data_IF_499047535225
#
_entry.id   IF_499047535225
#
_cell.length_a   1.000
_cell.length_b   1.000
_cell.length_c   1.000
_cell.angle_alpha   90.00
_cell.angle_beta   90.00
_cell.angle_gamma   90.00
#
_symmetry.space_group_name_H-M   'P 1'
#
loop_
_entity.id
_entity.type
_entity.pdbx_description
1 polymer ?
#
# COMPACT_ATOMS: atom_id res chain seq x y z
N UNK A 1 -2.78 -2.33 6.52
CA UNK A 1 -2.64 -3.76 6.76
C UNK A 1 -2.03 -3.66 8.17
N UNK A 2 -2.60 -4.60 8.96
CA UNK A 2 -2.06 -4.71 10.36
C UNK A 2 -1.53 -5.87 10.37
N UNK A 3 0.11 -6.38 10.60
CA UNK A 3 0.82 -7.59 10.38
C UNK A 3 1.27 -8.06 11.75
N UNK A 4 0.94 -8.80 12.41
CA UNK A 4 0.66 -9.22 13.77
C UNK A 4 0.59 -8.06 15.01
N UNK A 5 -0.78 -7.50 14.56
CA UNK A 5 -1.49 -6.27 15.41
C UNK A 5 -0.54 -4.83 15.09
N UNK A 6 0.52 -5.27 14.62
CA UNK A 6 1.39 -3.86 13.87
C UNK A 6 0.71 -2.88 12.70
N UNK A 7 0.56 -1.77 12.72
CA UNK A 7 0.04 -1.17 11.82
C UNK A 7 1.38 -1.26 10.43
N UNK A 8 1.05 -1.75 9.23
CA UNK A 8 2.20 -1.73 8.24
C UNK A 8 1.78 -0.88 7.04
N UNK A 9 1.65 0.40 6.95
CA UNK A 9 1.25 0.83 5.97
C UNK A 9 1.78 0.77 4.60
N UNK A 10 1.24 -0.05 3.47
CA UNK A 10 1.52 -0.11 2.32
C UNK A 10 1.60 1.12 0.58
N UNK A 11 2.11 1.40 0.45
CA UNK A 11 1.80 2.16 -1.08
C UNK A 11 1.53 2.05 -2.30
N UNK A 12 0.58 2.01 -2.63
CA UNK A 12 0.07 1.31 -4.45
C UNK A 12 0.60 2.77 -5.13
N UNK A 13 1.42 2.56 -5.82
CA UNK A 13 1.75 3.20 -7.19
C UNK A 13 2.22 2.98 -8.25
N UNK A 14 2.64 3.61 -9.24
CA UNK A 14 2.57 3.10 -11.08
C UNK A 14 3.75 4.36 -11.36
N UNK A 15 4.14 3.59 -12.46
CA UNK A 15 6.04 3.76 -12.87
C UNK A 15 5.30 5.42 -13.65
N UNK A 16 5.96 6.44 -13.35
CA UNK A 16 5.84 7.80 -14.43
C UNK A 16 6.80 7.95 -15.52
N UNK A 17 7.40 6.92 -15.60
CA UNK A 17 8.10 6.58 -17.62
C UNK A 17 7.45 5.91 -18.27
N UNK A 18 6.28 5.42 -17.64
CA UNK A 18 5.75 3.75 -18.67
C UNK A 18 4.39 4.43 -19.16
N UNK A 19 4.77 4.05 -20.28
CA UNK A 19 2.75 4.95 -21.07
C UNK A 19 2.02 4.11 -21.10
N UNK A 20 2.09 2.75 -20.26
CA UNK A 20 1.29 1.88 -20.24
C UNK A 20 0.32 2.69 -18.91
N UNK A 21 0.85 3.54 -17.88
CA UNK A 21 0.07 3.91 -16.94
C UNK A 21 -0.35 5.64 -17.44
N UNK A 22 -0.06 5.97 -17.62
CA UNK A 22 -0.03 7.48 -18.27
C UNK A 22 -1.45 8.12 -17.55
N UNK A 23 -2.58 6.57 -17.70
CA UNK A 23 -4.28 7.28 -17.22
C UNK A 23 -4.12 7.05 -16.09
N UNK A 24 -3.47 6.87 -15.33
CA UNK A 24 -4.09 6.21 -14.08
C UNK A 24 -3.54 7.19 -13.03
N UNK A 25 -4.37 7.63 -12.56
CA UNK A 25 -4.29 8.96 -11.37
C UNK A 25 -4.79 8.63 -9.68
N UNK A 26 -5.32 7.37 -9.70
CA UNK A 26 -6.14 7.10 -8.33
C UNK A 26 -6.04 5.47 -8.53
N UNK A 27 -6.43 5.13 -7.14
CA UNK A 27 -6.90 3.70 -6.93
C UNK A 27 -8.08 3.36 -8.16
N UNK A 28 -9.35 4.11 -8.27
CA UNK A 28 -10.42 4.24 -8.67
C UNK A 28 -9.97 3.57 -10.57
N UNK A 29 -9.06 4.22 -10.81
CA UNK A 29 -8.44 3.69 -12.22
C UNK A 29 -8.09 2.35 -12.21
N UNK A 30 -7.33 1.46 -11.33
CA UNK A 30 -7.23 0.31 -11.00
C UNK A 30 -8.55 -0.47 -11.43
N UNK A 31 -8.21 -1.89 -12.15
CA UNK A 31 -9.53 -2.87 -12.40
C UNK A 31 -9.76 -2.97 -11.05
N UNK A 32 -10.77 -3.50 -10.45
CA UNK A 32 -11.76 -3.99 -9.05
C UNK A 32 -10.87 -5.27 -9.04
N UNK A 33 -10.56 -6.03 -9.90
CA UNK A 33 -9.70 -7.18 -9.76
C UNK A 33 -8.62 -7.43 -9.13
N UNK A 34 -7.31 -6.32 -9.91
CA UNK A 34 -6.23 -6.45 -9.47
C UNK A 34 -6.19 -5.85 -8.01
N UNK A 35 -6.94 -4.85 -7.54
CA UNK A 35 -7.10 -4.71 -6.16
C UNK A 35 -7.39 -5.89 -5.19
N UNK A 36 -8.34 -6.81 -5.77
CA UNK A 36 -8.27 -8.16 -4.90
C UNK A 36 -7.24 -8.51 -5.34
N UNK A 37 -6.93 -9.02 -5.97
CA UNK A 37 -5.57 -9.97 -6.24
C UNK A 37 -4.45 -9.59 -5.32
N UNK A 38 -4.28 -8.10 -5.14
CA UNK A 38 -3.34 -7.33 -4.06
C UNK A 38 -3.67 -7.79 -3.03
N UNK A 39 -4.92 -7.59 -2.38
CA UNK A 39 -5.84 -7.96 -1.10
C UNK A 39 -5.41 -9.21 -1.11
N UNK A 40 -6.03 -10.03 -1.48
CA UNK A 40 -5.58 -11.42 -1.27
C UNK A 40 -4.12 -12.65 -1.20
N UNK A 41 -3.13 -11.36 -1.67
CA UNK A 41 -1.67 -12.18 -2.16
C UNK A 41 -1.15 -11.49 -0.33
N UNK A 42 -1.82 -10.55 0.17
CA UNK A 42 -1.16 -10.21 1.55
C UNK A 42 -2.11 -10.84 2.76
N UNK A 43 -3.34 -11.21 2.21
CA UNK A 43 -4.07 -12.17 3.32
C UNK A 43 -3.22 -13.62 3.24
N UNK A 44 -2.48 -14.10 2.10
CA UNK A 44 -2.09 -15.60 2.00
C UNK A 44 -0.50 -15.48 2.20
N UNK A 45 0.11 -14.52 2.15
CA UNK A 45 1.60 -14.59 1.97
C UNK A 45 2.44 -14.80 3.48
N UNK A 46 1.76 -15.17 4.37
CA UNK A 46 2.06 -15.49 5.84
C UNK A 46 1.00 -16.49 6.37
N UNK A 47 0.40 -17.49 5.49
CA UNK A 47 -0.37 -18.45 6.50
C UNK A 47 0.49 -19.66 6.50
N UNK A 48 1.27 -19.94 5.87
CA UNK A 48 2.73 -20.66 6.18
C UNK A 48 3.27 -20.97 7.61
N UNK A 49 3.28 -19.42 7.59
CA UNK A 49 4.23 -18.81 9.02
C UNK A 49 3.17 -18.83 10.27
N UNK A 50 2.13 -19.23 10.12
CA UNK A 50 0.99 -18.92 11.05
C UNK A 50 0.99 -17.76 11.67
N UNK A 51 0.73 -16.52 10.80
CA UNK A 51 0.62 -15.43 11.25
C UNK A 51 -0.51 -15.07 10.36
N UNK A 52 -1.13 -14.00 11.59
CA UNK A 52 -2.53 -13.25 11.06
C UNK A 52 -2.21 -11.51 10.23
N UNK A 53 -2.55 -11.57 9.34
CA UNK A 53 -2.72 -10.71 8.59
C UNK A 53 -4.22 -10.08 8.09
N UNK A 54 -4.27 -8.82 8.70
CA UNK A 54 -5.17 -8.20 8.08
C UNK A 54 -5.24 -6.72 7.31
N UNK A 55 -5.91 -7.26 5.90
CA UNK A 55 -5.89 -5.90 5.04
C UNK A 55 -6.80 -5.35 4.74
N UNK A 56 -6.89 -4.20 5.38
CA UNK A 56 -7.67 -2.82 5.44
C UNK A 56 -8.57 -2.55 4.20
N UNK A 57 -9.69 -1.56 4.05
CA UNK A 57 -9.84 -0.78 3.06
C UNK A 57 -8.85 -0.10 2.18
N UNK A 58 -8.62 0.09 0.64
CA UNK A 58 -7.98 0.86 0.16
C UNK A 58 -7.98 2.35 -0.06
N UNK A 59 -6.85 3.21 0.79
CA UNK A 59 -6.98 4.68 0.59
C UNK A 59 -6.80 5.31 -0.74
N UNK A 60 -7.48 6.49 -0.81
CA UNK A 60 -7.07 7.31 -1.99
C UNK A 60 -5.66 7.88 -1.95
N UNK A 61 -4.87 8.25 -3.05
CA UNK A 61 -3.63 8.47 -3.62
C UNK A 61 -2.95 9.74 -2.48
N UNK A 62 -4.29 10.71 -2.40
CA UNK A 62 -4.40 12.25 -1.01
C UNK A 62 -3.82 11.39 0.22
N UNK A 63 -4.17 10.36 0.53
CA UNK A 63 -3.90 9.48 1.94
C UNK A 63 -2.34 9.05 1.89
N UNK A 64 -2.38 8.30 0.25
CA UNK A 64 -0.62 7.60 0.58
C UNK A 64 0.17 8.71 0.58
N UNK A 65 0.17 10.05 0.13
CA UNK A 65 1.03 10.93 0.26
C UNK A 65 1.14 11.74 1.52
N UNK A 66 -0.02 11.56 2.03
CA UNK A 66 0.15 12.29 3.71
C UNK A 66 0.89 11.18 4.59
N UNK A 67 0.87 9.41 4.15
CA UNK A 67 1.47 8.14 4.65
C UNK A 67 3.09 8.91 4.77
N UNK A 68 3.39 8.85 2.73
CA UNK A 68 4.79 9.02 2.82
C UNK A 68 5.60 10.42 3.48
N UNK A 69 4.88 11.31 3.62
CA UNK A 69 5.59 12.63 4.19
C UNK A 69 6.07 12.56 5.52
N UNK A 70 4.87 11.61 6.08
CA UNK A 70 4.68 11.42 7.53
C UNK A 70 6.20 10.37 7.77
N UNK A 71 6.37 9.80 6.44
CA UNK A 71 7.44 8.78 7.09
C UNK A 71 8.93 9.42 6.61
N UNK A 72 8.96 10.37 5.26
CA UNK A 72 10.01 10.87 5.61
C UNK A 72 10.36 11.68 6.71
N UNK A 73 9.23 12.57 7.23
CA UNK A 73 9.96 13.84 8.80
C UNK A 73 10.57 12.54 9.83
N UNK A 74 9.34 11.24 9.93
CA UNK A 74 10.32 10.59 10.51
C UNK A 74 11.72 10.09 10.66
N UNK A 75 11.72 9.44 9.65
CA UNK A 75 13.14 9.55 9.35
C UNK A 75 14.30 10.59 9.49
N UNK A 76 13.63 11.50 9.07
CA UNK A 76 14.43 13.14 9.11
C UNK A 76 14.88 13.09 10.99
N UNK A 77 13.62 12.85 11.44
CA UNK A 77 13.77 13.42 12.71
C UNK A 77 14.55 11.97 13.61
N UNK A 78 14.61 10.76 13.39
CA UNK A 78 15.48 9.54 13.72
C UNK A 78 16.95 9.65 13.84
N UNK A 79 17.44 10.52 12.42
CA UNK A 79 18.47 10.56 11.72
C UNK A 79 19.32 11.70 12.60
N UNK A 80 19.02 12.41 13.63
CA UNK A 80 19.90 13.45 13.80
C UNK A 80 20.39 13.10 15.49
#
# INVERSE_FOLDING_TARGET
MIDEGKVGHKVISVATADAEFSGFTDLESLSAHRLEMVRRFFIDYKTLEEKEVEVQDFSSGKQALEVIDNAIRKYASEKR
#
